data_IF_109088798256
#
_entry.id   IF_109088798256
#
_cell.length_a   1.000
_cell.length_b   1.000
_cell.length_c   1.000
_cell.angle_alpha   90.00
_cell.angle_beta   90.00
_cell.angle_gamma   90.00
#
_symmetry.space_group_name_H-M   'P 1'
#
loop_
_entity.id
_entity.type
_entity.pdbx_description
1 polymer ?
#
# COMPACT_ATOMS: atom_id res chain seq x y z
N UNK A 1 21.89 -0.47 -13.66
CA UNK A 1 20.78 -1.66 -13.53
C UNK A 1 19.93 -1.75 -12.78
N UNK A 2 19.75 -0.57 -11.62
CA UNK A 2 18.46 -0.24 -10.93
C UNK A 2 17.36 0.67 -11.78
N UNK A 3 17.96 1.86 -13.17
CA UNK A 3 17.22 2.49 -13.45
C UNK A 3 16.41 1.89 -14.86
N UNK A 4 17.41 0.49 -15.09
CA UNK A 4 16.38 -0.83 -16.36
C UNK A 4 15.63 -1.34 -15.56
N UNK A 5 15.90 -1.99 -14.31
CA UNK A 5 14.86 -2.58 -13.80
C UNK A 5 13.70 -2.16 -13.30
N UNK A 6 13.76 -1.10 -12.86
CA UNK A 6 12.63 0.24 -12.91
C UNK A 6 11.67 0.77 -13.52
N UNK A 7 12.78 0.93 -15.00
CA UNK A 7 11.41 0.88 -16.05
C UNK A 7 10.90 -0.90 -16.77
N UNK A 8 11.51 -1.66 -16.23
CA UNK A 8 10.69 -3.01 -17.10
C UNK A 8 9.78 -3.13 -16.32
N UNK A 9 9.83 -2.56 -14.61
CA UNK A 9 8.32 -2.69 -13.93
C UNK A 9 7.37 -1.89 -14.25
N UNK A 10 7.45 -0.34 -14.42
CA UNK A 10 6.68 0.91 -14.99
C UNK A 10 6.07 -0.16 -16.22
N UNK A 11 7.12 -0.49 -17.12
CA UNK A 11 6.01 -0.66 -18.70
C UNK A 11 5.54 -2.37 -18.61
N UNK A 12 6.04 -2.53 -16.99
CA UNK A 12 5.13 -4.39 -17.06
C UNK A 12 3.53 -4.13 -16.23
N UNK A 13 3.53 -2.91 -15.10
CA UNK A 13 2.38 -2.67 -14.62
C UNK A 13 1.65 -1.80 -15.77
N UNK A 14 1.83 -1.45 -16.96
CA UNK A 14 1.37 0.01 -17.76
C UNK A 14 0.66 -1.60 -18.65
N UNK A 15 1.47 -2.53 -19.02
CA UNK A 15 0.87 -3.99 -19.75
C UNK A 15 -0.53 -4.62 -19.08
N UNK A 16 0.12 -4.32 -17.07
CA UNK A 16 -1.02 -4.86 -16.66
C UNK A 16 -2.64 -4.98 -16.57
N UNK A 17 -2.31 -3.15 -16.75
CA UNK A 17 -3.40 -2.27 -16.46
C UNK A 17 -4.10 -1.90 -18.00
N UNK A 18 -3.16 -2.11 -19.02
CA UNK A 18 -4.01 -2.05 -20.58
C UNK A 18 -4.85 -3.44 -20.73
N UNK A 19 -4.26 -4.77 -19.70
CA UNK A 19 -4.74 -5.91 -20.10
C UNK A 19 -5.88 -6.08 -19.55
N UNK A 20 -6.66 -5.55 -17.98
CA UNK A 20 -7.43 -5.30 -17.12
C UNK A 20 -8.49 -4.39 -18.49
N UNK A 21 -8.22 -3.01 -18.60
CA UNK A 21 -9.12 -2.46 -19.70
C UNK A 21 -9.46 -3.08 -20.78
N UNK A 22 -8.87 -4.21 -21.34
CA UNK A 22 -9.31 -4.65 -22.62
C UNK A 22 -10.44 -5.90 -22.13
N UNK A 23 -10.38 -6.57 -20.58
CA UNK A 23 -10.54 -7.14 -20.13
C UNK A 23 -12.30 -7.20 -20.27
N UNK A 24 -12.26 -6.13 -19.60
CA UNK A 24 -13.51 -5.22 -19.32
C UNK A 24 -14.44 -4.80 -20.22
N UNK A 25 -14.00 -4.37 -21.69
CA UNK A 25 -14.34 -3.80 -22.83
C UNK A 25 -14.72 -5.53 -23.63
N UNK A 26 -14.15 -6.23 -23.61
CA UNK A 26 -14.38 -7.83 -24.35
C UNK A 26 -15.65 -8.17 -23.29
N UNK A 27 -16.00 -7.83 -22.16
CA UNK A 27 -16.71 -8.43 -21.09
C UNK A 27 -18.22 -7.74 -21.84
N UNK A 28 -18.24 -6.02 -21.98
CA UNK A 28 -19.37 -5.56 -22.21
C UNK A 28 -19.67 -5.31 -23.60
N UNK A 29 -18.62 -6.06 -24.33
CA UNK A 29 -19.05 -6.19 -25.59
C UNK A 29 -19.63 -7.93 -25.69
N UNK A 30 -19.00 -8.74 -25.26
CA UNK A 30 -20.29 -9.99 -24.94
C UNK A 30 -21.35 -9.98 -24.37
N UNK A 31 -21.77 -8.68 -23.75
CA UNK A 31 -22.91 -8.59 -23.08
C UNK A 31 -23.75 -7.96 -23.75
N UNK A 32 -23.82 -7.36 -24.89
CA UNK A 32 -24.01 -6.08 -26.17
C UNK A 32 -24.57 -7.16 -26.76
N UNK A 33 -23.46 -8.30 -27.10
CA UNK A 33 -23.83 -9.68 -28.12
C UNK A 33 -24.92 -10.67 -27.67
N UNK A 34 -24.77 -11.23 -27.03
CA UNK A 34 -26.03 -11.74 -26.19
C UNK A 34 -27.35 -10.74 -26.09
N UNK A 35 -27.38 -9.45 -25.65
CA UNK A 35 -28.34 -9.07 -25.61
C UNK A 35 -29.36 -9.12 -27.13
N UNK A 36 -28.05 -8.58 -28.31
CA UNK A 36 -28.40 -8.74 -29.66
C UNK A 36 -29.34 -10.14 -29.89
N UNK A 37 -28.55 -10.94 -30.09
CA UNK A 37 -28.83 -12.42 -30.33
C UNK A 37 -30.18 -13.03 -29.83
N UNK A 38 -30.26 -12.07 -28.47
CA UNK A 38 -31.60 -12.63 -27.73
C UNK A 38 -32.79 -11.56 -28.49
N UNK A 39 -32.59 -10.29 -28.56
CA UNK A 39 -33.33 -9.70 -29.34
C UNK A 39 -34.04 -10.11 -30.93
N UNK A 40 -32.93 -10.50 -31.31
CA UNK A 40 -32.92 -11.55 -32.73
C UNK A 40 -34.19 -12.36 -32.79
N UNK A 41 -33.93 -12.92 -31.51
CA UNK A 41 -34.32 -14.20 -31.29
C UNK A 41 -36.28 -13.78 -31.24
N UNK A 42 -35.92 -12.91 -30.38
CA UNK A 42 -37.95 -12.81 -29.94
C UNK A 42 -38.24 -11.99 -31.07
N UNK A 43 -37.79 -10.93 -32.17
CA UNK A 43 -38.37 -10.39 -33.07
C UNK A 43 -39.03 -10.79 -33.61
N UNK A 44 -40.16 -10.58 -33.94
CA UNK A 44 -40.87 -11.06 -35.68
C UNK A 44 -40.47 -10.66 -36.48
N UNK A 45 -39.57 -10.07 -36.88
CA UNK A 45 -39.16 -9.55 -38.15
C UNK A 45 -39.52 -10.91 -39.55
N UNK A 46 -40.21 -10.85 -40.34
CA UNK A 46 -40.21 -11.13 -41.25
C UNK A 46 -39.65 -11.13 -42.74
N UNK A 47 -38.40 -11.29 -42.46
CA UNK A 47 -36.92 -11.34 -43.42
C UNK A 47 -36.92 -12.66 -43.92
N UNK A 48 -36.19 -13.21 -43.98
CA UNK A 48 -36.01 -14.29 -44.77
C UNK A 48 -35.24 -15.32 -44.09
N UNK A 49 -35.75 -16.65 -43.70
CA UNK A 49 -35.79 -17.06 -42.13
C UNK A 49 -33.88 -18.05 -42.53
N UNK A 50 -33.33 -17.91 -44.22
CA UNK A 50 -32.29 -18.54 -44.55
C UNK A 50 -31.44 -17.59 -44.08
N UNK A 51 -31.29 -16.22 -44.50
CA UNK A 51 -30.00 -15.70 -44.35
C UNK A 51 -30.05 -14.69 -42.51
N UNK A 52 -31.15 -15.06 -41.74
CA UNK A 52 -30.97 -14.91 -40.46
C UNK A 52 -30.23 -16.08 -39.43
N UNK A 53 -30.59 -17.64 -40.04
CA UNK A 53 -29.69 -18.51 -39.74
C UNK A 53 -28.32 -18.62 -40.07
N UNK A 54 -27.82 -18.02 -40.82
CA UNK A 54 -26.41 -18.19 -41.24
C UNK A 54 -25.67 -16.62 -40.66
N UNK A 55 -26.80 -15.69 -40.08
CA UNK A 55 -26.03 -14.80 -39.49
C UNK A 55 -25.91 -15.28 -38.42
N UNK A 56 -26.83 -16.02 -37.76
CA UNK A 56 -27.08 -16.30 -36.60
C UNK A 56 -25.72 -16.98 -35.85
N UNK A 57 -25.56 -18.21 -37.40
CA UNK A 57 -24.32 -19.42 -36.94
C UNK A 57 -22.94 -18.54 -36.59
N UNK A 58 -22.94 -17.46 -37.82
CA UNK A 58 -21.60 -16.56 -37.50
C UNK A 58 -21.30 -15.58 -36.47
N UNK A 59 -22.59 -15.45 -36.38
CA UNK A 59 -22.17 -14.65 -34.74
C UNK A 59 -21.80 -15.77 -33.40
N UNK A 60 -22.45 -16.86 -33.60
CA UNK A 60 -22.23 -17.89 -32.85
C UNK A 60 -21.25 -18.47 -32.94
N UNK A 61 -20.26 -18.59 -34.02
CA UNK A 61 -19.06 -19.17 -33.48
C UNK A 61 -18.06 -18.31 -33.23
N UNK A 62 -18.53 -16.64 -33.83
CA UNK A 62 -17.43 -15.45 -33.27
C UNK A 62 -17.43 -15.14 -31.60
N UNK A 63 -18.60 -15.51 -31.22
CA UNK A 63 -19.11 -15.64 -29.54
C UNK A 63 -18.40 -16.22 -29.18
N UNK A 64 -18.25 -17.54 -29.48
CA UNK A 64 -17.62 -19.05 -28.71
C UNK A 64 -15.62 -18.67 -28.86
N UNK A 65 -15.36 -18.23 -30.17
CA UNK A 65 -14.23 -17.47 -30.13
C UNK A 65 -13.65 -16.51 -29.17
N UNK A 66 -14.30 -15.55 -28.73
CA UNK A 66 -14.51 -14.19 -27.66
C UNK A 66 -14.60 -14.92 -26.57
N UNK A 67 -15.62 -16.04 -26.28
CA UNK A 67 -15.45 -16.93 -25.14
C UNK A 67 -14.26 -17.23 -24.46
N UNK A 68 -13.53 -18.41 -25.19
CA UNK A 68 -12.13 -18.32 -25.04
C UNK A 68 -11.29 -17.85 -24.47
N UNK A 69 -10.93 -16.47 -25.47
CA UNK A 69 -10.41 -15.41 -25.26
C UNK A 69 -10.32 -15.21 -23.96
N UNK A 70 -11.31 -14.94 -23.69
CA UNK A 70 -11.90 -14.11 -22.10
C UNK A 70 -11.67 -14.85 -21.13
N UNK A 71 -11.52 -16.50 -21.15
CA UNK A 71 -11.27 -17.54 -20.43
C UNK A 71 -10.05 -17.51 -20.40
N UNK A 72 -9.39 -17.40 -21.09
CA UNK A 72 -7.37 -17.34 -21.33
C UNK A 72 -7.42 -16.25 -20.81
N UNK A 73 -8.06 -14.68 -20.50
CA UNK A 73 -7.37 -13.53 -20.06
C UNK A 73 -7.98 -13.74 -18.75
N UNK A 74 -8.78 -14.20 -18.26
CA UNK A 74 -9.33 -14.31 -16.98
C UNK A 74 -8.12 -15.45 -16.28
N UNK A 75 -7.71 -15.94 -16.56
CA UNK A 75 -6.57 -16.80 -15.81
C UNK A 75 -5.48 -16.00 -16.12
N UNK A 76 -5.53 -15.25 -17.08
CA UNK A 76 -4.40 -14.23 -16.71
C UNK A 76 -4.21 -13.13 -15.70
N UNK A 77 -5.31 -12.37 -15.62
CA UNK A 77 -6.08 -11.96 -15.24
C UNK A 77 -6.02 -11.99 -13.15
N UNK A 78 -6.42 -13.09 -12.85
CA UNK A 78 -6.42 -13.74 -11.79
C UNK A 78 -5.14 -14.08 -11.07
N UNK A 79 -3.91 -14.33 -11.89
CA UNK A 79 -2.55 -14.37 -11.52
C UNK A 79 -2.27 -13.27 -11.58
N UNK A 80 -2.73 -11.99 -12.08
CA UNK A 80 -2.50 -10.94 -11.50
C UNK A 80 -2.78 -10.15 -10.29
N UNK A 81 -3.95 -10.53 -10.31
CA UNK A 81 -4.46 -10.22 -8.66
C UNK A 81 -4.67 -10.97 -7.59
N UNK A 82 -3.69 -12.17 -7.79
CA UNK A 82 -3.19 -12.98 -6.84
C UNK A 82 -2.72 -12.50 -5.39
N UNK A 83 -2.98 -12.71 -4.08
CA UNK A 83 -2.31 -12.89 -2.96
C UNK A 83 -0.50 -12.88 -3.27
N UNK A 84 0.25 -13.69 -4.29
CA UNK A 84 0.94 -13.57 -4.29
C UNK A 84 1.58 -12.54 -5.40
N UNK A 85 0.74 -12.22 -6.18
CA UNK A 85 1.45 -11.05 -6.76
C UNK A 85 1.27 -9.72 -6.12
N UNK A 86 -0.03 -9.24 -5.52
CA UNK A 86 0.33 -8.19 -4.09
C UNK A 86 1.49 -8.08 -3.34
N UNK A 87 1.48 -9.31 -2.61
CA UNK A 87 2.74 -9.69 -1.79
C UNK A 87 4.42 -9.05 -2.47
N UNK A 88 4.11 -9.78 -3.62
CA UNK A 88 5.94 -9.83 -4.37
C UNK A 88 5.44 -8.09 -4.97
N UNK A 89 4.92 -7.42 -4.88
CA UNK A 89 4.76 -6.50 -5.66
C UNK A 89 5.27 -5.35 -4.35
N UNK A 90 4.11 -5.56 -3.07
CA UNK A 90 4.55 -4.72 -1.74
C UNK A 90 5.58 -5.22 -1.30
N UNK A 91 6.55 -6.09 -1.11
CA UNK A 91 7.57 -6.04 -1.36
C UNK A 91 8.66 -5.98 -1.76
N UNK A 92 8.93 -5.55 -3.26
CA UNK A 92 9.47 -4.30 -4.15
C UNK A 92 9.40 -2.79 -3.71
N UNK A 93 8.16 -2.84 -3.48
CA UNK A 93 7.72 -1.14 -3.12
C UNK A 93 8.63 -1.22 -1.94
N UNK A 94 8.77 -1.68 -0.96
CA UNK A 94 9.83 -1.49 0.51
C UNK A 94 11.53 -1.95 -0.02
N UNK A 95 11.66 -2.72 -1.12
CA UNK A 95 12.82 -2.80 -2.02
C UNK A 95 13.59 -4.19 -0.89
N UNK A 96 12.76 -4.78 -0.32
CA UNK A 96 13.11 -5.92 0.68
C UNK A 96 13.17 -6.95 -0.48
N UNK A 97 14.25 -7.90 -0.02
CA UNK A 97 14.59 -9.24 -0.78
C UNK A 97 13.04 -10.35 0.23
N UNK A 98 13.18 -11.50 -0.33
CA UNK A 98 12.36 -12.42 -0.39
C UNK A 98 12.86 -12.99 1.53
N UNK A 99 14.59 -13.00 1.35
CA UNK A 99 15.11 -13.03 2.99
C UNK A 99 14.62 -12.27 3.64
N UNK A 100 14.67 -11.03 3.41
CA UNK A 100 14.64 -9.98 4.36
C UNK A 100 13.36 -9.75 5.16
N UNK A 101 12.32 -9.99 4.13
CA UNK A 101 10.94 -10.04 4.39
C UNK A 101 10.72 -11.38 5.52
N UNK A 102 11.23 -12.45 4.96
CA UNK A 102 10.75 -14.03 5.85
C UNK A 102 12.27 -13.25 7.36
N UNK A 103 13.28 -12.74 7.40
CA UNK A 103 13.87 -12.51 8.61
C UNK A 103 12.82 -11.66 9.69
N UNK A 104 12.37 -10.81 8.98
CA UNK A 104 12.01 -9.69 9.54
C UNK A 104 10.45 -10.34 10.08
N UNK A 105 9.51 -10.99 9.32
CA UNK A 105 8.66 -12.21 9.53
C UNK A 105 8.62 -13.19 10.75
N UNK A 106 9.70 -13.29 10.62
CA UNK A 106 10.35 -14.50 11.86
C UNK A 106 9.92 -15.87 11.22
N UNK A 107 9.81 -15.65 9.46
CA UNK A 107 9.56 -17.30 8.62
C UNK A 107 11.16 -17.65 8.10
N UNK A 108 10.63 -18.72 7.08
CA UNK A 108 11.89 -19.50 6.63
C UNK A 108 11.47 -18.60 5.58
N UNK A 109 12.64 -18.01 4.89
CA UNK A 109 12.83 -17.38 3.12
C UNK A 109 12.07 -18.61 2.05
N UNK A 110 11.50 -19.72 2.01
CA UNK A 110 11.15 -20.31 1.02
C UNK A 110 9.38 -20.19 1.43
N UNK A 111 9.05 -20.21 2.26
CA UNK A 111 7.50 -19.83 3.27
C UNK A 111 7.14 -18.42 2.20
N UNK A 112 7.92 -17.78 2.30
CA UNK A 112 7.58 -15.86 1.25
C UNK A 112 7.37 -17.04 0.02
N UNK A 113 8.21 -17.63 -0.49
CA UNK A 113 8.48 -17.72 -2.22
C UNK A 113 7.05 -18.83 -2.69
N UNK A 114 6.73 -19.61 -1.78
CA UNK A 114 5.59 -20.58 -1.65
C UNK A 114 4.59 -19.68 -1.77
N UNK A 115 4.42 -18.58 -0.88
CA UNK A 115 2.94 -17.37 -1.40
C UNK A 115 3.36 -16.92 -2.44
N UNK A 116 4.31 -16.40 -2.70
CA UNK A 116 4.50 -15.16 -4.15
C UNK A 116 4.05 -16.48 -5.27
N UNK A 117 4.87 -17.44 -5.16
CA UNK A 117 4.05 -18.14 -6.36
C UNK A 117 3.14 -19.10 -6.49
N UNK A 118 1.64 -18.42 -5.07
CA UNK A 118 0.51 -18.87 -5.12
C UNK A 118 0.40 -20.76 -4.38
N UNK A 119 1.53 -21.01 -4.66
CA UNK A 119 1.37 -22.11 -3.51
C UNK A 119 0.62 -22.87 -2.18
N UNK A 120 1.00 -21.70 -1.81
CA UNK A 120 0.38 -20.96 -0.27
C UNK A 120 -0.74 -20.40 -0.48
N UNK A 121 -1.97 -20.70 -0.41
CA UNK A 121 -3.20 -19.57 -0.73
C UNK A 121 -3.83 -19.15 0.35
N UNK A 122 -3.14 -19.61 1.80
CA UNK A 122 -4.07 -19.27 2.94
C UNK A 122 -2.71 -19.20 3.98
N UNK A 123 -2.17 -18.30 4.25
CA UNK A 123 -0.67 -18.39 4.99
C UNK A 123 -0.70 -18.15 6.29
N UNK A 124 -0.52 -18.56 7.55
CA UNK A 124 -0.86 -18.23 9.32
C UNK A 124 -0.16 -17.05 9.40
N UNK A 125 0.62 -16.49 8.80
CA UNK A 125 1.59 -15.40 8.64
C UNK A 125 1.15 -14.31 8.43
N UNK A 126 -0.06 -14.43 7.88
CA UNK A 126 -0.32 -13.28 6.82
C UNK A 126 -0.51 -11.75 6.87
N UNK A 127 -0.64 -11.66 8.74
CA UNK A 127 -0.99 -10.65 9.60
C UNK A 127 0.59 -10.43 9.94
N UNK A 128 1.21 -10.71 10.21
CA UNK A 128 2.79 -10.16 11.11
C UNK A 128 3.46 -9.72 9.12
N UNK A 129 2.85 -10.51 8.07
CA UNK A 129 3.20 -10.14 6.80
C UNK A 129 2.85 -8.68 6.00
N UNK A 130 1.75 -8.71 6.44
CA UNK A 130 1.03 -7.16 6.38
C UNK A 130 1.41 -6.28 7.56
N UNK A 131 1.66 -6.32 7.97
CA UNK A 131 2.20 -5.21 9.54
C UNK A 131 3.55 -4.86 8.81
N UNK A 132 4.58 -6.26 8.44
CA UNK A 132 5.66 -5.43 8.18
C UNK A 132 6.52 -4.96 6.52
N UNK A 133 4.60 -5.14 6.04
CA UNK A 133 5.00 -4.76 4.53
C UNK A 133 3.64 -3.40 5.02
N UNK A 134 3.19 -3.32 5.65
CA UNK A 134 2.33 -1.70 6.19
C UNK A 134 1.04 -1.39 5.43
N UNK A 135 0.46 -2.96 5.02
CA UNK A 135 -0.51 -3.24 4.36
C UNK A 135 -1.85 -3.27 4.90
N UNK A 136 -2.51 -3.42 4.04
CA UNK A 136 -3.97 -3.81 4.80
C UNK A 136 -3.89 -5.28 4.78
N UNK A 137 -4.44 -6.04 5.82
CA UNK A 137 -4.53 -7.45 6.31
C UNK A 137 -5.14 -8.12 5.17
N UNK A 138 -7.06 -7.45 4.92
CA UNK A 138 -7.80 -7.38 3.70
C UNK A 138 -7.50 -7.48 2.78
N UNK A 139 -6.54 -5.98 1.94
CA UNK A 139 -6.07 -5.87 1.01
C UNK A 139 -4.95 -7.18 0.73
N UNK A 140 -4.34 -7.43 1.36
CA UNK A 140 -3.34 -8.03 1.31
C UNK A 140 -3.89 -9.71 0.74
N UNK A 141 -4.90 -10.39 1.38
CA UNK A 141 -5.51 -11.36 1.77
C UNK A 141 -6.45 -11.34 -0.19
N UNK A 142 -7.30 -10.69 0.13
CA UNK A 142 -8.48 -10.32 -0.89
C UNK A 142 -8.15 -9.25 -2.17
N UNK A 143 -7.29 -8.57 -2.18
CA UNK A 143 -7.35 -7.23 -2.71
C UNK A 143 -8.80 -5.99 -2.29
N UNK A 144 -9.57 -6.48 -1.49
CA UNK A 144 -10.43 -5.33 -0.98
C UNK A 144 -9.41 -4.60 0.24
N UNK A 145 -10.20 -3.21 0.17
CA UNK A 145 -9.38 -2.23 1.07
C UNK A 145 -8.78 -1.56 0.48
N UNK A 146 -7.88 -0.48 1.34
CA UNK A 146 -7.08 -0.04 1.23
C UNK A 146 -5.70 -0.42 1.89
N UNK A 147 -4.81 0.03 0.30
CA UNK A 147 -3.48 -0.60 0.34
C UNK A 147 -2.61 -0.64 1.29
N UNK A 148 -2.44 0.44 1.36
CA UNK A 148 -1.16 1.19 2.50
C UNK A 148 -2.18 1.30 4.09
N UNK A 149 -2.02 0.74 4.55
CA UNK A 149 -1.85 1.18 6.14
C UNK A 149 -1.15 2.32 6.77
N UNK A 150 -0.96 2.81 5.91
CA UNK A 150 0.07 4.51 6.26
C UNK A 150 -0.54 4.60 7.44
N UNK A 151 -0.29 4.01 8.92
CA UNK A 151 -0.81 3.74 10.08
C UNK A 151 0.47 5.39 10.59
N UNK A 152 1.50 5.46 9.91
CA UNK A 152 2.56 6.24 10.40
C UNK A 152 1.83 8.17 9.85
N UNK A 153 1.08 8.29 9.76
CA UNK A 153 -0.07 9.42 9.40
C UNK A 153 -0.94 9.80 10.57
N UNK A 154 -1.34 8.17 11.05
CA UNK A 154 -1.75 8.17 12.41
C UNK A 154 -1.06 8.15 13.89
N UNK A 155 0.36 7.74 13.38
CA UNK A 155 1.25 7.69 14.79
C UNK A 155 1.96 9.73 14.59
N UNK A 156 1.11 10.46 15.63
CA UNK A 156 1.54 11.60 16.16
C UNK A 156 3.68 11.24 16.49
N UNK A 157 3.74 10.30 16.62
CA UNK A 157 5.12 9.98 17.01
C UNK A 157 6.40 9.95 15.95
N UNK A 158 5.81 9.81 14.97
CA UNK A 158 6.90 9.99 13.55
C UNK A 158 7.27 11.51 13.45
N UNK A 159 6.39 12.37 14.14
CA UNK A 159 6.67 13.20 13.82
C UNK A 159 7.24 14.32 15.04
N UNK A 160 7.64 13.42 16.09
CA UNK A 160 8.44 14.05 17.55
C UNK A 160 9.98 14.31 17.23
N UNK A 161 10.43 13.86 16.59
CA UNK A 161 11.78 14.19 15.76
C UNK A 161 11.92 14.71 14.90
N UNK A 162 10.86 15.34 13.97
CA UNK A 162 11.02 16.50 13.12
C UNK A 162 10.67 17.76 13.77
N UNK A 163 9.75 17.65 14.81
CA UNK A 163 9.25 18.54 15.60
C UNK A 163 10.54 19.19 16.93
N UNK A 164 11.06 18.23 16.57
CA UNK A 164 12.39 18.52 18.32
C UNK A 164 13.43 19.16 16.97
N UNK A 165 13.42 18.43 15.69
CA UNK A 165 14.55 19.16 15.14
C UNK A 165 14.38 20.27 14.53
N UNK A 166 13.16 20.98 14.01
CA UNK A 166 12.60 22.11 13.85
C UNK A 166 12.57 23.24 15.06
N UNK A 167 11.99 23.14 16.24
CA UNK A 167 12.21 23.77 17.19
C UNK A 167 13.56 24.19 17.81
N UNK A 168 14.92 23.03 17.51
CA UNK A 168 16.05 22.76 18.03
C UNK A 168 17.00 24.12 17.20
N UNK A 169 16.92 23.86 15.70
CA UNK A 169 17.26 24.74 14.73
C UNK A 169 16.52 26.03 14.71
N UNK A 170 15.25 26.76 14.88
CA UNK A 170 14.59 27.53 15.65
C UNK A 170 15.50 28.67 16.49
N UNK A 171 15.65 27.91 17.73
CA UNK A 171 16.16 27.87 19.28
C UNK A 171 17.64 28.49 18.93
N UNK A 172 18.39 28.05 17.56
CA UNK A 172 19.83 28.20 17.72
C UNK A 172 20.71 27.15 18.44
N UNK A 173 20.22 25.63 18.64
CA UNK A 173 20.78 25.19 19.51
C UNK A 173 21.69 24.06 17.99
N UNK A 174 22.72 23.72 18.49
CA UNK A 174 23.27 22.45 17.62
C UNK A 174 22.60 21.01 18.43
N UNK A 175 23.32 19.84 17.83
CA UNK A 175 22.77 18.71 18.73
C UNK A 175 23.61 18.54 19.80
N UNK A 176 24.58 18.75 19.95
CA UNK A 176 25.82 18.93 20.53
C UNK A 176 25.01 20.31 22.11
N UNK A 177 25.27 21.22 21.58
CA UNK A 177 24.48 22.45 22.87
C UNK A 177 23.42 21.63 23.49
N UNK A 178 22.09 21.34 22.69
CA UNK A 178 21.01 20.92 23.29
C UNK A 178 21.45 19.77 24.24
N UNK A 179 22.56 18.64 23.79
CA UNK A 179 22.69 17.71 24.74
C UNK A 179 23.02 17.92 25.94
N UNK A 180 24.25 19.09 25.80
CA UNK A 180 25.02 19.20 26.97
C UNK A 180 24.01 19.85 28.14
N UNK A 181 22.84 20.89 27.26
CA UNK A 181 22.30 21.80 28.23
C UNK A 181 21.07 20.81 29.19
N UNK A 182 21.12 19.19 27.99
CA UNK A 182 20.13 18.32 28.78
C UNK A 182 21.05 16.96 29.92
N UNK A 183 22.18 17.44 30.01
CA UNK A 183 23.12 16.65 30.97
C UNK A 183 23.13 15.18 30.02
N UNK A 184 22.73 14.77 28.83
CA UNK A 184 22.79 13.56 27.96
C UNK A 184 24.05 13.82 26.84
N UNK A 185 24.10 12.39 26.23
CA UNK A 185 24.73 12.28 24.77
C UNK A 185 24.25 12.39 23.78
N UNK A 186 24.85 13.81 22.97
CA UNK A 186 24.47 14.03 21.69
C UNK A 186 23.80 13.05 20.76
N UNK A 187 24.23 11.35 20.99
CA UNK A 187 23.65 10.29 20.33
C UNK A 187 21.99 9.91 20.57
N UNK A 188 22.03 10.13 21.78
CA UNK A 188 20.65 10.61 22.44
C UNK A 188 19.48 11.69 21.98
N UNK A 189 19.51 12.59 21.26
CA UNK A 189 19.24 13.33 20.71
C UNK A 189 18.97 13.18 19.61
N UNK A 190 20.33 12.78 19.03
CA UNK A 190 20.09 12.38 16.90
C UNK A 190 19.23 10.78 17.00
N UNK A 191 18.94 9.57 18.34
CA UNK A 191 18.48 9.20 18.31
C UNK A 191 16.39 9.23 18.26
N UNK A 192 16.68 10.36 19.06
CA UNK A 192 14.93 11.00 18.91
C UNK A 192 14.38 11.94 17.01
N UNK A 193 15.62 12.22 17.03
CA UNK A 193 15.27 13.22 15.58
C UNK A 193 15.16 12.29 14.53
N UNK A 194 15.88 10.87 14.59
CA UNK A 194 16.07 9.81 13.44
C UNK A 194 14.72 9.36 13.57
N UNK A 195 13.95 9.19 14.96
CA UNK A 195 12.62 8.51 14.74
C UNK A 195 13.55 7.23 15.42
N UNK A 196 14.39 6.68 15.95
CA UNK A 196 14.52 5.60 16.91
C UNK A 196 13.65 5.69 17.54
N UNK A 197 13.81 6.66 18.95
CA UNK A 197 13.01 6.95 19.92
C UNK A 197 12.08 7.72 19.98
N UNK A 198 11.14 6.99 19.76
CA UNK A 198 9.41 7.72 19.39
C UNK A 198 9.10 8.81 21.46
N UNK A 199 9.46 7.97 22.20
CA UNK A 199 9.03 8.02 23.58
C UNK A 199 10.23 8.43 24.49
N UNK A 200 11.24 9.89 24.31
CA UNK A 200 12.54 10.08 25.37
C UNK A 200 11.90 9.62 26.65
N UNK A 201 12.93 9.56 27.29
CA UNK A 201 12.47 9.77 28.98
C UNK A 201 12.55 10.55 29.59
N UNK A 202 13.08 11.71 29.09
CA UNK A 202 13.72 13.38 29.30
C UNK A 202 12.86 14.28 28.19
N UNK A 203 11.89 13.87 27.64
CA UNK A 203 11.07 14.64 27.08
C UNK A 203 10.44 16.45 27.54
N UNK A 204 10.09 15.93 29.09
CA UNK A 204 9.79 17.33 29.62
C UNK A 204 11.37 18.19 30.03
N UNK A 205 12.35 17.44 29.87
CA UNK A 205 13.55 18.37 30.31
C UNK A 205 13.31 19.22 28.86
N UNK A 206 13.72 18.41 27.40
CA UNK A 206 14.25 18.94 26.15
C UNK A 206 12.97 20.33 25.85
N UNK A 207 11.51 19.84 26.45
CA UNK A 207 10.44 21.03 26.15
C UNK A 207 10.72 21.90 27.06
N UNK A 208 11.18 22.17 27.89
CA UNK A 208 11.55 23.26 29.04
C UNK A 208 12.51 23.79 28.06
N UNK A 209 13.90 23.31 27.91
CA UNK A 209 15.25 24.22 27.29
C UNK A 209 14.68 24.41 26.10
N UNK A 210 13.56 24.16 25.39
CA UNK A 210 12.89 24.43 24.03
C UNK A 210 12.03 25.68 23.95
N UNK A 211 12.01 25.79 25.49
CA UNK A 211 10.66 26.98 25.66
C UNK A 211 9.06 26.46 24.76
N UNK A 212 8.86 25.23 25.03
CA UNK A 212 7.61 24.46 24.62
C UNK A 212 6.92 23.41 25.21
N UNK A 213 5.74 23.24 24.63
CA UNK A 213 4.67 22.57 25.50
C UNK A 213 5.06 20.57 25.26
N UNK A 214 5.37 20.29 26.19
CA UNK A 214 6.32 18.69 25.88
C UNK A 214 4.51 17.88 25.08
N UNK A 215 3.68 18.55 25.32
CA UNK A 215 2.63 18.08 24.53
C UNK A 215 2.35 18.00 23.07
N UNK A 216 2.43 19.35 23.01
CA UNK A 216 2.71 19.74 21.84
C UNK A 216 3.68 18.63 21.06
N UNK A 217 5.59 18.78 21.48
CA UNK A 217 6.41 18.38 21.20
C UNK A 217 5.67 16.84 20.86
N UNK A 218 5.62 16.09 21.85
CA UNK A 218 5.53 14.46 21.73
C UNK A 218 3.97 14.33 20.63
N UNK A 219 3.02 15.18 20.88
CA UNK A 219 1.52 14.53 20.34
C UNK A 219 1.17 15.41 18.97
N UNK A 220 1.86 16.69 18.94
CA UNK A 220 1.74 17.89 18.05
C UNK A 220 0.18 18.36 18.04
N UNK A 221 -0.53 18.35 18.96
CA UNK A 221 -2.49 18.23 18.88
C UNK A 221 -2.65 19.02 19.57
N UNK A 222 -1.79 19.98 20.40
CA UNK A 222 -1.79 21.90 21.09
C UNK A 222 -1.31 22.67 20.41
N UNK A 223 -1.96 24.02 20.45
CA UNK A 223 -0.75 24.85 20.32
C UNK A 223 0.62 24.99 20.86
N UNK A 224 1.35 25.28 19.81
CA UNK A 224 3.31 25.39 20.86
C UNK A 224 3.32 26.78 21.81
N UNK A 225 2.42 26.34 22.89
CA UNK A 225 2.83 27.38 24.05
C UNK A 225 3.82 27.13 24.83
N UNK A 226 3.91 28.25 25.33
CA UNK A 226 5.44 28.33 26.27
C UNK A 226 5.01 27.04 27.38
N UNK A 227 6.68 27.20 27.48
CA UNK A 227 6.65 25.82 28.75
C UNK A 227 5.93 26.33 29.86
N UNK A 228 6.22 27.79 30.54
CA UNK A 228 5.85 28.11 31.59
C UNK A 228 3.89 28.22 31.58
N UNK A 229 3.20 29.02 30.51
CA UNK A 229 2.20 28.66 30.57
C UNK A 229 1.64 27.36 30.48
N UNK A 230 2.15 26.40 30.07
CA UNK A 230 1.90 24.92 29.58
C UNK A 230 1.90 24.27 31.57
N UNK A 231 2.86 24.88 32.43
CA UNK A 231 3.40 24.03 33.45
C UNK A 231 2.31 25.05 34.97
N UNK A 232 1.42 26.05 34.27
CA UNK A 232 0.34 26.63 35.19
C UNK A 232 -0.71 26.08 34.24
N UNK A 233 -1.21 25.71 33.57
CA UNK A 233 -2.73 24.91 33.34
C UNK A 233 -2.82 23.83 34.58
N UNK A 234 -1.65 22.96 34.73
CA UNK A 234 -1.75 21.90 35.78
C UNK A 234 -2.19 22.17 36.85
N UNK A 235 -1.53 23.54 37.27
CA UNK A 235 -1.33 23.84 38.83
C UNK A 235 -2.91 24.86 39.22
N UNK A 236 -3.88 24.77 39.15
CA UNK A 236 -5.36 24.59 39.67
C UNK A 236 -5.85 23.76 39.85
#
# INVERSE_FOLDING_TARGET
MYFKIKQVVVNAMAEEQNLMEIHKELNDLKQSSDKIVRMLRNSELKTEPLLMAEVADLLSHTVEEVEAKITQLDGKVFTLTSLGTRLHESRLKRGMTQKQLADEVGVAPVSILKIEEGITKNPRNLQAIADVLNVGLDWLAAGDGIESLDISALRTDGKLGERLRQQRVMAGHTLRDLAEKLDCADMSISKIENGITCRPRNLIGIAKVLNVSPAWLLGGVEPNTSFEDWEHSFKQ
#
